data_IF_665187885577
#
_entry.id   IF_665187885577
#
_cell.length_a   1.000
_cell.length_b   1.000
_cell.length_c   1.000
_cell.angle_alpha   90.00
_cell.angle_beta   90.00
_cell.angle_gamma   90.00
#
_symmetry.space_group_name_H-M   'P 1'
#
loop_
_entity.id
_entity.type
_entity.pdbx_description
1 polymer ?
#
# COMPACT_ATOMS: atom_id res chain seq x y z
N UNK A 1 20.09 36.45 -0.47
CA UNK A 1 18.88 35.71 -0.39
C UNK A 1 18.27 34.54 -1.63
N UNK A 2 17.71 36.02 -2.98
CA UNK A 2 17.16 35.85 -3.86
C UNK A 2 18.25 34.49 -4.70
N UNK A 3 19.57 34.62 -5.01
CA UNK A 3 20.19 33.73 -5.46
C UNK A 3 20.61 32.10 -4.87
N UNK A 4 20.67 32.17 -3.55
CA UNK A 4 20.11 30.93 -2.77
C UNK A 4 19.15 30.47 -3.11
N UNK A 5 17.77 30.71 -2.91
CA UNK A 5 16.38 30.22 -3.34
C UNK A 5 16.47 29.75 -4.10
N UNK A 6 16.92 30.13 -5.47
CA UNK A 6 16.94 30.37 -7.11
C UNK A 6 17.85 28.65 -6.91
N UNK A 7 18.93 28.65 -6.69
CA UNK A 7 20.35 27.69 -6.49
C UNK A 7 19.23 26.82 -5.55
N UNK A 8 18.84 26.82 -4.18
CA UNK A 8 18.20 25.64 -3.75
C UNK A 8 17.07 25.20 -4.59
N UNK A 9 16.27 25.70 -5.18
CA UNK A 9 14.75 25.32 -6.51
C UNK A 9 15.69 24.45 -7.34
N UNK A 10 16.57 24.92 -8.32
CA UNK A 10 17.38 24.12 -8.86
C UNK A 10 17.96 22.71 -8.52
N UNK A 11 19.06 23.29 -7.45
CA UNK A 11 19.13 21.63 -6.99
C UNK A 11 18.28 20.63 -6.67
N UNK A 12 17.73 21.09 -5.82
CA UNK A 12 16.46 20.52 -5.44
C UNK A 12 15.70 19.82 -6.54
N UNK A 13 15.55 20.56 -7.73
CA UNK A 13 14.44 20.19 -8.92
C UNK A 13 15.61 19.14 -9.50
N UNK A 14 16.70 19.21 -9.83
CA UNK A 14 17.04 17.91 -9.91
C UNK A 14 17.46 16.99 -9.10
N UNK A 15 17.27 16.97 -7.97
CA UNK A 15 17.48 15.79 -7.19
C UNK A 15 15.94 15.03 -6.92
N UNK A 16 14.80 16.31 -7.20
CA UNK A 16 13.44 15.55 -7.51
C UNK A 16 12.97 14.79 -9.03
N UNK A 17 13.96 15.41 -9.96
CA UNK A 17 13.57 14.53 -11.21
C UNK A 17 14.57 13.71 -11.46
N UNK A 18 15.50 13.00 -10.76
CA UNK A 18 16.17 12.15 -10.19
C UNK A 18 15.47 10.89 -9.91
N UNK A 19 14.85 11.35 -8.31
CA UNK A 19 14.00 10.53 -7.79
C UNK A 19 12.71 9.82 -7.94
N UNK A 20 11.72 11.04 -9.31
CA UNK A 20 10.74 10.21 -10.09
C UNK A 20 11.17 9.30 -10.87
N UNK A 21 12.71 9.90 -11.93
CA UNK A 21 12.28 8.68 -13.11
C UNK A 21 12.93 7.16 -11.78
N UNK A 22 13.71 7.73 -10.71
CA UNK A 22 13.68 5.97 -10.11
C UNK A 22 12.50 5.78 -9.70
N UNK A 23 11.42 6.08 -9.24
CA UNK A 23 10.43 5.91 -8.88
C UNK A 23 9.68 4.92 -10.10
N UNK A 24 9.34 5.98 -10.80
CA UNK A 24 8.72 5.71 -12.47
C UNK A 24 9.29 4.28 -12.88
N UNK A 25 10.47 3.21 -12.68
CA UNK A 25 10.71 2.48 -13.18
C UNK A 25 10.94 1.22 -11.96
N UNK A 26 10.40 1.57 -10.81
CA UNK A 26 11.00 0.55 -9.51
C UNK A 26 9.75 -0.29 -9.37
N UNK A 27 9.70 -1.44 -9.30
CA UNK A 27 8.42 -2.45 -9.51
C UNK A 27 7.17 -2.00 -8.16
N UNK A 28 6.14 -2.20 -9.26
CA UNK A 28 4.37 -1.69 -7.69
C UNK A 28 5.39 -2.05 -6.19
N UNK A 29 4.33 -1.56 -5.13
CA UNK A 29 5.14 -1.62 -3.76
C UNK A 29 4.59 -3.38 -3.60
N UNK A 30 3.51 -4.25 -4.13
CA UNK A 30 3.24 -5.57 -3.93
C UNK A 30 4.59 -6.48 -4.09
N UNK A 31 5.17 -6.01 -5.26
CA UNK A 31 6.20 -6.95 -5.96
C UNK A 31 7.44 -6.46 -5.55
N UNK A 32 7.87 -5.29 -4.50
CA UNK A 32 9.01 -4.63 -4.19
C UNK A 32 9.17 -5.11 -2.87
N UNK A 33 7.90 -5.14 -1.72
CA UNK A 33 8.11 -5.93 -0.56
C UNK A 33 8.01 -7.30 -0.73
N UNK A 34 7.24 -7.85 -1.75
CA UNK A 34 7.59 -9.36 -1.24
C UNK A 34 8.68 -9.55 -1.53
N UNK A 35 9.50 -9.15 -2.75
CA UNK A 35 11.04 -9.95 -3.31
C UNK A 35 12.30 -9.04 -2.99
N UNK A 36 11.85 -8.40 -1.75
CA UNK A 36 12.94 -7.42 -1.16
C UNK A 36 13.84 -6.60 -2.26
N UNK A 37 12.89 -6.22 -2.84
CA UNK A 37 13.57 -5.17 -4.15
C UNK A 37 14.40 -4.33 -4.03
N UNK A 38 15.48 -4.61 -4.37
CA UNK A 38 16.49 -2.71 -4.35
C UNK A 38 17.41 -2.41 -5.38
N UNK A 39 17.13 -1.09 -4.74
CA UNK A 39 18.07 -0.25 -6.31
C UNK A 39 18.44 0.64 -6.23
N UNK A 40 20.29 0.23 -6.35
CA UNK A 40 21.15 1.18 -5.32
C UNK A 40 20.81 1.08 -4.04
N UNK A 41 21.50 0.08 -3.60
CA UNK A 41 21.06 -0.46 -2.15
C UNK A 41 20.01 -0.19 -1.27
N UNK A 42 19.30 0.78 -1.72
CA UNK A 42 17.56 1.28 -0.91
C UNK A 42 16.63 0.43 -2.13
N UNK A 43 15.69 0.06 -0.79
CA UNK A 43 14.61 -0.06 -0.52
C UNK A 43 13.58 0.61 -1.48
N UNK A 44 12.46 0.09 -1.98
CA UNK A 44 11.65 0.88 -3.01
C UNK A 44 10.84 1.97 -1.66
N UNK A 45 10.69 1.87 -0.66
CA UNK A 45 10.01 2.84 0.90
C UNK A 45 11.26 3.96 0.65
N UNK A 46 13.13 3.52 0.78
CA UNK A 46 13.12 4.60 1.13
C UNK A 46 13.27 5.09 -0.11
N UNK A 47 13.39 5.26 -1.81
CA UNK A 47 13.29 5.74 -2.66
C UNK A 47 12.44 6.78 -2.51
N UNK A 48 11.24 6.14 -1.57
CA UNK A 48 9.95 7.10 -1.85
C UNK A 48 10.18 8.16 -0.22
N UNK A 49 10.62 7.53 0.72
CA UNK A 49 10.73 8.57 1.45
C UNK A 49 11.62 9.56 1.00
N UNK A 50 12.71 9.58 0.27
CA UNK A 50 13.40 10.70 -0.18
C UNK A 50 13.36 11.40 -1.41
N UNK A 51 11.79 10.84 -1.85
CA UNK A 51 11.30 11.35 -2.81
C UNK A 51 10.50 12.62 -2.21
N UNK A 52 9.88 11.69 -1.22
CA UNK A 52 8.48 12.54 -0.66
C UNK A 52 9.44 14.19 0.39
N UNK A 53 10.75 13.79 0.64
CA UNK A 53 11.49 14.82 1.21
C UNK A 53 11.81 15.85 0.70
N UNK A 54 12.43 15.47 -0.23
CA UNK A 54 12.53 16.45 -1.53
C UNK A 54 11.70 17.05 -2.12
N UNK A 55 10.97 16.08 -2.31
CA UNK A 55 9.96 17.08 -3.27
C UNK A 55 9.11 18.36 -2.09
N UNK A 56 8.82 17.89 -0.90
CA UNK A 56 8.67 18.96 -0.18
C UNK A 56 9.59 19.85 0.01
N UNK A 57 11.16 19.72 0.06
CA UNK A 57 12.02 21.07 -0.33
C UNK A 57 11.65 21.88 -1.43
N UNK A 58 11.33 21.22 -2.48
CA UNK A 58 11.20 21.64 -3.59
C UNK A 58 9.90 22.33 -3.82
N UNK A 59 9.14 22.09 -3.37
CA UNK A 59 7.75 22.77 -3.11
C UNK A 59 7.71 24.21 -2.56
N UNK A 60 8.35 23.94 -1.20
CA UNK A 60 8.79 24.88 -0.31
C UNK A 60 9.76 25.87 -1.15
N UNK A 61 10.78 25.88 -1.85
CA UNK A 61 11.67 25.96 -2.46
C UNK A 61 11.36 27.20 -3.71
N UNK A 62 10.08 26.56 -4.28
CA UNK A 62 9.46 27.16 -5.39
C UNK A 62 8.48 28.25 -5.30
N UNK A 63 7.53 28.21 -4.26
CA UNK A 63 6.88 29.11 -3.53
C UNK A 63 7.94 29.93 -2.73
N UNK A 64 8.60 29.87 -1.97
CA UNK A 64 9.89 31.42 -1.55
C UNK A 64 10.39 32.01 -3.17
N UNK A 65 10.56 30.90 -3.80
CA UNK A 65 11.11 31.70 -5.71
C UNK A 65 10.21 32.47 -5.77
N UNK A 66 8.78 32.21 -6.11
CA UNK A 66 7.69 32.99 -6.22
C UNK A 66 7.65 34.30 -5.87
N UNK A 67 7.12 34.02 -4.57
CA UNK A 67 7.42 35.69 -3.17
C UNK A 67 8.97 35.76 -3.78
N UNK A 68 9.84 35.92 -3.55
CA UNK A 68 10.86 36.91 -4.00
C UNK A 68 11.38 37.83 -4.89
N UNK A 69 10.97 36.48 -6.35
CA UNK A 69 10.65 37.04 -7.49
C UNK A 69 9.34 37.30 -8.27
N UNK A 70 8.43 38.05 -7.53
CA UNK A 70 6.87 38.42 -7.91
C UNK A 70 6.94 39.55 -8.97
N UNK A 71 8.00 40.18 -8.42
CA UNK A 71 7.89 41.54 -9.75
C UNK A 71 8.48 41.11 -11.18
N UNK A 72 9.50 39.99 -11.03
CA UNK A 72 9.86 39.05 -12.79
C UNK A 72 8.24 38.42 -12.70
N UNK A 73 7.50 37.82 -12.27
CA UNK A 73 6.61 36.83 -12.73
C UNK A 73 5.47 37.96 -13.07
N UNK A 74 5.18 38.75 -12.43
CA UNK A 74 4.02 39.72 -12.66
C UNK A 74 4.02 40.89 -13.94
N UNK A 75 5.50 40.64 -14.09
CA UNK A 75 5.97 41.75 -15.50
C UNK A 75 5.86 40.46 -16.59
N UNK A 76 6.03 39.23 -16.37
CA UNK A 76 5.11 38.16 -17.59
C UNK A 76 3.49 38.43 -17.78
N UNK A 77 3.04 39.34 -16.98
CA UNK A 77 1.58 39.25 -17.60
C UNK A 77 1.60 40.68 -17.84
N UNK A 78 2.66 41.44 -18.42
CA UNK A 78 2.73 43.08 -18.88
C UNK A 78 2.87 42.87 -20.21
N UNK A 79 1.73 43.61 -21.09
CA UNK A 79 1.44 43.56 -22.58
C UNK A 79 2.91 44.55 -22.81
N UNK A 80 2.64 44.94 -24.42
CA UNK A 80 3.81 45.56 -25.37
C UNK A 80 3.74 46.86 -24.46
N UNK A 81 2.54 47.70 -24.42
CA UNK A 81 1.86 48.42 -23.38
C UNK A 81 2.49 48.78 -22.23
N UNK A 82 2.98 48.08 -21.34
CA UNK A 82 3.56 47.36 -19.93
C UNK A 82 2.20 47.71 -19.06
N UNK A 83 1.30 47.66 -19.73
CA UNK A 83 -0.45 47.43 -19.02
C UNK A 83 -0.47 45.75 -18.70
N UNK A 84 -1.18 45.29 -17.51
CA UNK A 84 -0.90 44.34 -17.04
C UNK A 84 -2.58 43.34 -18.15
N UNK A 85 -2.17 42.79 -17.77
CA UNK A 85 -2.95 41.66 -18.90
C UNK A 85 -2.98 40.30 -18.13
N UNK A 86 -3.96 39.43 -18.01
CA UNK A 86 -4.16 38.07 -17.21
C UNK A 86 -4.22 36.94 -18.22
N UNK A 87 -4.81 37.80 -19.57
CA UNK A 87 -4.75 36.54 -20.72
C UNK A 87 -4.38 37.19 -22.27
N UNK A 88 -2.85 37.04 -21.91
CA UNK A 88 -2.03 37.26 -22.45
C UNK A 88 -1.60 36.29 -23.66
N UNK A 89 -1.20 36.12 -24.97
CA UNK A 89 -1.16 34.70 -25.69
C UNK A 89 -0.18 33.82 -24.94
N UNK A 90 1.05 34.27 -24.33
CA UNK A 90 1.73 33.43 -23.39
C UNK A 90 1.26 32.80 -22.29
N UNK A 91 0.46 33.60 -21.70
CA UNK A 91 0.18 32.64 -20.97
C UNK A 91 -1.50 31.49 -21.19
N UNK A 92 -1.73 31.94 -22.42
CA UNK A 92 -2.62 31.15 -23.06
C UNK A 92 -2.06 29.88 -23.94
N UNK A 93 -0.93 30.22 -24.10
CA UNK A 93 -0.29 29.36 -24.91
C UNK A 93 0.28 27.70 -24.12
N UNK A 94 0.80 28.68 -22.71
CA UNK A 94 1.04 27.39 -21.47
C UNK A 94 -0.38 27.12 -21.08
N UNK A 95 -1.40 27.35 -20.66
CA UNK A 95 -3.12 27.31 -20.46
C UNK A 95 -3.06 25.90 -21.22
N UNK A 96 -3.68 26.17 -22.74
CA UNK A 96 -3.71 25.45 -23.82
C UNK A 96 -2.19 23.88 -23.79
N UNK A 97 -1.54 24.10 -23.63
CA UNK A 97 -0.31 23.09 -23.60
C UNK A 97 -0.72 22.12 -22.57
N UNK A 98 -0.61 23.10 -21.17
CA UNK A 98 -1.33 22.10 -19.61
C UNK A 98 -2.28 21.56 -19.37
N UNK A 99 -3.47 21.57 -20.55
CA UNK A 99 -4.63 21.33 -20.41
C UNK A 99 -4.85 20.74 -22.09
N UNK A 100 -4.34 20.08 -22.87
CA UNK A 100 -3.73 19.29 -23.73
C UNK A 100 -2.76 17.70 -22.95
N UNK A 101 -2.03 18.32 -22.75
CA UNK A 101 -1.20 17.43 -21.19
C UNK A 101 -2.32 16.63 -20.81
N UNK A 102 -3.00 17.34 -19.81
CA UNK A 102 -4.02 16.98 -19.14
C UNK A 102 -5.35 16.28 -19.41
N UNK A 103 -5.85 16.47 -20.57
CA UNK A 103 -7.02 16.05 -21.31
C UNK A 103 -6.58 14.59 -22.15
N UNK A 104 -5.10 15.15 -22.55
CA UNK A 104 -4.61 13.90 -23.31
C UNK A 104 -4.05 13.03 -22.84
N UNK A 105 -3.52 13.26 -21.53
CA UNK A 105 -3.54 11.77 -20.30
C UNK A 105 -5.16 11.43 -20.04
N UNK A 106 -5.90 11.57 -19.89
CA UNK A 106 -7.22 11.32 -19.55
C UNK A 106 -7.63 10.31 -20.24
N UNK A 107 -7.35 10.81 -21.98
CA UNK A 107 -8.01 10.13 -22.95
C UNK A 107 -7.00 8.85 -23.90
N UNK A 108 -5.93 8.93 -22.89
CA UNK A 108 -4.56 7.98 -23.58
C UNK A 108 -4.14 8.54 -25.08
N UNK A 109 -4.15 10.04 -25.38
CA UNK A 109 -3.61 10.41 -26.06
C UNK A 109 -1.93 10.31 -26.22
N UNK A 110 -1.50 10.41 -27.70
CA UNK A 110 -0.33 10.20 -27.96
C UNK A 110 0.07 12.32 -27.97
N UNK A 111 1.40 12.22 -27.27
CA UNK A 111 2.21 11.35 -26.55
C UNK A 111 2.26 10.64 -25.25
N UNK A 112 1.17 11.15 -24.39
CA UNK A 112 1.41 10.88 -22.90
C UNK A 112 1.28 9.51 -23.31
N UNK A 113 0.10 8.73 -24.07
CA UNK A 113 0.00 7.22 -23.99
C UNK A 113 1.46 6.85 -24.26
N UNK A 114 2.70 7.14 -24.81
CA UNK A 114 4.17 6.47 -24.87
C UNK A 114 4.44 6.19 -23.21
N UNK A 115 4.26 7.61 -22.54
CA UNK A 115 4.81 7.71 -21.33
C UNK A 115 3.97 6.37 -20.41
N UNK A 116 2.28 6.32 -20.67
CA UNK A 116 1.87 5.39 -19.43
C UNK A 116 2.33 4.09 -19.83
N UNK A 117 2.37 3.76 -21.08
CA UNK A 117 2.53 2.35 -21.01
C UNK A 117 4.37 2.02 -21.31
N UNK A 118 4.73 3.16 -21.50
CA UNK A 118 6.82 2.32 -20.62
C UNK A 118 6.78 2.08 -19.58
N UNK A 119 5.29 3.14 -18.35
CA UNK A 119 5.58 2.77 -17.11
C UNK A 119 5.26 1.20 -16.89
N UNK A 120 4.08 0.94 -17.80
CA UNK A 120 3.29 -0.38 -17.43
C UNK A 120 3.95 -1.76 -17.72
N UNK A 121 4.73 -1.52 -19.36
CA UNK A 121 5.86 -2.36 -19.52
C UNK A 121 7.19 -2.54 -18.31
N UNK A 122 7.66 -1.83 -17.66
CA UNK A 122 8.99 -1.71 -16.99
C UNK A 122 7.98 -2.62 -15.46
N UNK A 123 6.49 -2.04 -15.08
CA UNK A 123 5.86 -3.06 -13.93
C UNK A 123 6.18 -4.29 -14.27
N UNK A 124 5.18 -4.56 -15.23
CA UNK A 124 5.40 -6.53 -15.92
C UNK A 124 6.26 -6.89 -15.82
N UNK A 125 7.81 -6.18 -16.38
CA UNK A 125 8.71 -6.63 -16.71
C UNK A 125 9.59 -7.21 -15.37
N UNK A 126 9.50 -6.32 -14.12
CA UNK A 126 9.66 -6.37 -13.07
C UNK A 126 8.78 -7.28 -12.24
N UNK A 127 7.52 -7.55 -12.76
CA UNK A 127 6.73 -8.88 -12.46
C UNK A 127 7.17 -10.11 -12.45
N UNK A 128 7.48 -10.06 -13.63
CA UNK A 128 8.11 -11.30 -14.08
C UNK A 128 9.02 -11.78 -13.74
N UNK A 129 10.08 -10.71 -13.07
CA UNK A 129 11.73 -11.48 -13.15
C UNK A 129 11.76 -11.49 -11.82
N UNK A 130 11.14 -10.96 -11.14
CA UNK A 130 10.66 -11.17 -9.01
C UNK A 130 9.54 -11.86 -8.29
N UNK A 131 8.66 -11.99 -9.36
CA UNK A 131 7.66 -12.93 -8.86
C UNK A 131 6.46 -12.24 -8.12
N UNK A 132 5.34 -12.36 -8.42
CA UNK A 132 4.36 -11.51 -7.39
C UNK A 132 3.54 -12.53 -6.40
N UNK A 133 3.11 -11.68 -5.06
CA UNK A 133 2.91 -12.49 -3.97
C UNK A 133 1.47 -12.99 -4.14
N UNK A 134 1.44 -13.85 -3.52
CA UNK A 134 0.18 -15.19 -3.86
C UNK A 134 -1.30 -14.30 -4.24
N UNK A 135 -1.87 -12.96 -3.26
CA UNK A 135 -2.47 -12.55 -3.62
C UNK A 135 -1.81 -10.96 -2.85
N UNK A 136 -2.67 -10.05 -2.53
CA UNK A 136 -2.25 -8.39 -2.22
C UNK A 136 -1.85 -8.15 -1.25
N UNK A 137 -0.49 -7.65 -0.28
CA UNK A 137 -0.16 -7.26 0.53
C UNK A 137 0.04 -8.91 1.48
N UNK A 138 0.49 -9.83 0.56
CA UNK A 138 0.29 -11.04 1.13
C UNK A 138 1.97 -10.85 2.31
N UNK A 139 3.18 -10.34 2.21
CA UNK A 139 3.52 -9.95 2.99
C UNK A 139 3.59 -9.28 4.38
N UNK A 140 1.82 -8.99 4.41
CA UNK A 140 1.63 -7.52 5.50
C UNK A 140 0.94 -8.57 6.27
N UNK A 141 0.49 -10.06 5.61
CA UNK A 141 -0.53 -11.52 6.60
C UNK A 141 0.59 -11.57 7.87
N UNK A 142 -0.27 -12.17 8.57
CA UNK A 142 0.46 -12.93 9.82
C UNK A 142 0.35 -14.46 9.02
N UNK A 143 1.59 -15.13 9.70
CA UNK A 143 1.28 -16.80 9.33
C UNK A 143 0.68 -17.26 9.44
N UNK A 144 -0.78 -16.85 10.28
CA UNK A 144 -2.17 -17.63 10.44
C UNK A 144 -2.59 -17.69 9.47
N UNK A 145 -3.06 -16.09 9.34
CA UNK A 145 -3.70 -15.87 7.97
C UNK A 145 -3.07 -16.23 6.35
N UNK A 146 -2.12 -16.25 6.01
CA UNK A 146 -1.12 -16.69 5.35
C UNK A 146 -1.67 -18.12 4.84
N UNK A 147 -1.26 -18.91 6.22
CA UNK A 147 -1.64 -20.53 5.90
C UNK A 147 -2.70 -20.52 5.73
N UNK A 148 -3.82 -19.94 6.10
CA UNK A 148 -5.29 -19.85 5.60
C UNK A 148 -5.56 -19.62 4.40
N UNK A 149 -5.19 -18.88 3.58
CA UNK A 149 -5.20 -18.31 2.57
C UNK A 149 -4.70 -19.33 1.88
N UNK A 150 -3.52 -19.62 1.97
CA UNK A 150 -2.70 -20.91 0.92
C UNK A 150 -3.33 -21.91 1.17
N UNK A 151 -4.32 -22.29 1.59
CA UNK A 151 -4.75 -23.84 2.69
C UNK A 151 -3.45 -24.91 2.74
N UNK A 152 -2.53 -23.85 3.32
CA UNK A 152 -1.70 -24.80 4.04
C UNK A 152 -1.84 -24.67 5.85
N UNK A 153 -1.17 -26.42 6.19
CA UNK A 153 -1.20 -26.65 7.40
C UNK A 153 -0.52 -25.63 8.10
N UNK A 154 -0.95 -25.04 9.36
CA UNK A 154 -0.41 -23.56 10.07
C UNK A 154 0.47 -24.65 11.26
N UNK A 155 0.49 -25.82 11.48
CA UNK A 155 1.36 -26.71 12.68
C UNK A 155 2.41 -26.69 11.40
N UNK A 156 2.53 -27.54 10.28
CA UNK A 156 3.12 -28.33 9.68
C UNK A 156 3.91 -27.06 9.13
N UNK A 157 3.33 -25.94 8.80
CA UNK A 157 4.01 -24.63 8.05
C UNK A 157 5.31 -24.10 9.77
N UNK A 158 4.68 -24.67 10.59
CA UNK A 158 5.55 -23.92 11.54
C UNK A 158 6.97 -24.74 12.22
N UNK A 159 6.74 -25.79 11.92
CA UNK A 159 7.16 -27.16 11.71
C UNK A 159 8.81 -26.58 10.64
N UNK A 160 8.56 -26.39 9.57
CA UNK A 160 9.28 -26.73 8.29
C UNK A 160 10.23 -25.30 8.19
N UNK A 161 9.72 -24.03 9.01
CA UNK A 161 9.92 -22.70 9.16
C UNK A 161 11.24 -22.96 10.22
N UNK A 162 10.94 -23.55 11.41
CA UNK A 162 12.16 -24.19 12.21
C UNK A 162 13.04 -24.65 11.84
N UNK A 163 12.50 -25.81 11.12
CA UNK A 163 13.81 -27.01 10.33
C UNK A 163 14.77 -26.37 9.41
N UNK A 164 14.23 -24.70 9.19
CA UNK A 164 14.89 -24.62 8.29
C UNK A 164 15.69 -22.95 8.75
N UNK A 165 16.02 -23.16 10.24
CA UNK A 165 16.22 -22.15 11.24
C UNK A 165 16.14 -20.80 11.42
N UNK A 166 14.65 -20.86 10.48
CA UNK A 166 13.69 -19.43 10.78
C UNK A 166 13.05 -19.08 12.51
N UNK A 167 13.39 -18.42 12.76
CA UNK A 167 12.93 -17.93 14.23
C UNK A 167 11.76 -17.22 13.83
N UNK A 168 10.57 -16.95 15.20
CA UNK A 168 9.39 -16.00 14.75
C UNK A 168 8.97 -15.97 16.36
N UNK A 169 8.32 -15.04 16.65
CA UNK A 169 7.59 -14.67 17.50
C UNK A 169 6.28 -15.67 17.98
N UNK A 170 5.38 -15.94 16.86
CA UNK A 170 4.18 -16.53 17.25
C UNK A 170 3.85 -16.71 15.74
N UNK A 171 2.63 -17.55 14.95
CA UNK A 171 1.38 -17.56 14.30
C UNK A 171 0.75 -15.93 13.98
N UNK A 172 0.67 -14.87 14.95
CA UNK A 172 0.30 -14.41 14.34
C UNK A 172 1.42 -12.74 14.20
N UNK A 173 2.48 -13.30 14.04
CA UNK A 173 3.79 -12.39 13.57
C UNK A 173 3.54 -12.45 11.61
N UNK A 174 3.63 -11.27 11.38
CA UNK A 174 3.62 -10.74 9.76
C UNK A 174 4.86 -11.78 9.14
N UNK A 175 4.49 -12.47 7.74
CA UNK A 175 5.43 -12.78 7.35
C UNK A 175 6.97 -11.54 6.75
N UNK A 176 6.73 -10.20 6.56
CA UNK A 176 7.38 -9.16 6.11
C UNK A 176 8.13 -9.38 7.38
N UNK A 177 8.04 -9.54 8.82
CA UNK A 177 8.59 -9.30 9.87
C UNK A 177 9.61 -10.38 9.92
N UNK A 178 8.88 -12.24 10.18
CA UNK A 178 9.51 -13.11 9.92
C UNK A 178 10.61 -13.36 9.22
N UNK A 179 10.46 -12.56 7.65
CA UNK A 179 10.94 -12.43 6.81
C UNK A 179 12.81 -11.60 7.53
N UNK A 180 12.43 -9.99 7.85
CA UNK A 180 13.27 -9.18 8.08
C UNK A 180 14.09 -9.75 9.61
N UNK A 181 13.79 -10.01 10.59
CA UNK A 181 14.39 -10.56 11.45
C UNK A 181 15.23 -11.71 11.19
N UNK A 182 14.87 -12.65 10.31
CA UNK A 182 16.08 -13.58 9.82
C UNK A 182 17.04 -13.35 8.71
N UNK A 183 16.91 -12.27 8.26
CA UNK A 183 17.38 -11.50 7.05
C UNK A 183 17.09 -11.97 5.40
N UNK A 184 15.95 -12.17 5.34
CA UNK A 184 15.29 -12.92 4.24
C UNK A 184 14.39 -12.27 3.68
N UNK A 185 13.44 -12.45 2.42
CA UNK A 185 12.71 -12.01 1.93
C UNK A 185 11.26 -12.63 2.13
N UNK A 186 9.63 -12.30 2.18
CA UNK A 186 9.00 -12.69 2.22
C UNK A 186 8.60 -13.33 1.53
N UNK A 187 9.04 -13.59 0.58
CA UNK A 187 9.08 -14.87 -1.00
C UNK A 187 9.97 -16.02 -0.39
N UNK A 188 10.71 -15.41 0.45
CA UNK A 188 11.51 -17.46 1.21
C UNK A 188 11.30 -17.96 2.12
N UNK A 189 10.75 -17.34 2.59
CA UNK A 189 9.40 -17.58 3.90
C UNK A 189 8.47 -18.57 2.93
N UNK A 190 7.49 -18.03 2.00
CA UNK A 190 6.60 -18.71 0.99
C UNK A 190 7.50 -19.77 0.48
N UNK A 191 8.13 -19.48 -0.23
CA UNK A 191 9.22 -21.51 -0.91
C UNK A 191 9.20 -22.10 0.50
N UNK A 192 9.38 -21.96 1.47
CA UNK A 192 9.92 -23.16 2.60
C UNK A 192 8.75 -23.37 3.20
N UNK A 193 7.46 -22.70 3.20
CA UNK A 193 6.20 -23.62 3.99
C UNK A 193 5.12 -24.16 3.08
N UNK A 194 5.21 -23.52 1.46
CA UNK A 194 4.44 -24.63 0.48
C UNK A 194 4.07 -25.30 -0.09
N UNK A 195 5.10 -26.30 0.67
CA UNK A 195 4.88 -27.82 0.76
C UNK A 195 3.65 -28.37 1.94
N UNK A 196 3.51 -27.53 3.01
CA UNK A 196 2.57 -28.03 4.58
C UNK A 196 0.73 -28.18 3.52
N UNK A 197 1.08 -28.43 2.37
CA UNK A 197 -0.76 -27.99 1.73
C UNK A 197 -1.47 -29.33 2.65
N UNK A 198 -2.34 -28.35 3.13
CA UNK A 198 -3.46 -29.19 4.13
C UNK A 198 -3.88 -30.46 3.56
N UNK A 199 -3.69 -31.61 3.98
CA UNK A 199 -4.30 -32.79 3.24
C UNK A 199 -6.09 -32.51 4.23
N UNK A 200 -7.06 -33.23 3.38
CA UNK A 200 -8.49 -32.95 3.29
C UNK A 200 -8.46 -33.88 4.82
N UNK A 201 -9.03 -33.77 6.00
CA UNK A 201 -9.45 -33.98 6.88
C UNK A 201 -10.79 -34.85 6.11
N UNK A 202 -10.79 -36.11 5.76
CA UNK A 202 -12.12 -36.26 5.70
C UNK A 202 -13.05 -36.51 6.91
N UNK A 203 -13.90 -35.33 6.63
CA UNK A 203 -14.93 -35.31 7.90
C UNK A 203 -16.25 -36.48 6.98
N UNK A 204 -16.08 -37.81 7.70
CA UNK A 204 -18.13 -38.35 7.44
C UNK A 204 -18.91 -37.58 8.65
N UNK A 205 -19.93 -37.47 7.88
CA UNK A 205 -21.07 -37.42 8.45
C UNK A 205 -21.53 -36.06 8.45
N UNK A 206 -23.16 -35.39 7.82
CA UNK A 206 -24.35 -36.22 7.32
C UNK A 206 -24.60 -34.82 7.09
N UNK A 207 -25.77 -35.74 5.69
CA UNK A 207 -26.77 -34.96 5.29
C UNK A 207 -27.46 -33.77 6.06
N UNK A 208 -27.55 -32.96 5.17
CA UNK A 208 -28.77 -31.58 5.89
C UNK A 208 -28.70 -30.27 5.00
N UNK A 209 -29.78 -30.54 3.71
CA UNK A 209 -30.23 -28.81 2.69
C UNK A 209 -30.92 -28.31 4.25
N UNK A 210 -30.59 -27.29 4.26
CA UNK A 210 -31.46 -26.17 4.91
C UNK A 210 -30.87 -24.95 3.98
N UNK A 211 -32.05 -24.42 3.72
CA UNK A 211 -32.00 -23.29 2.62
C UNK A 211 -32.38 -21.94 3.67
N UNK A 212 -30.91 -20.99 3.95
CA UNK A 212 -31.02 -19.96 4.74
C UNK A 212 -30.23 -18.55 4.20
N UNK A 213 -31.33 -17.56 4.65
CA UNK A 213 -31.27 -16.37 3.90
C UNK A 213 -29.41 -15.87 4.33
N UNK A 214 -28.73 -15.55 3.32
CA UNK A 214 -27.58 -15.65 2.88
C UNK A 214 -26.94 -14.40 3.75
N UNK A 215 -26.39 -14.36 5.63
CA UNK A 215 -26.12 -13.26 5.93
C UNK A 215 -24.74 -13.37 5.31
N UNK A 216 -24.21 -11.96 5.20
CA UNK A 216 -22.93 -11.11 4.69
C UNK A 216 -21.94 -12.49 5.71
N UNK A 217 -21.15 -13.28 4.81
CA UNK A 217 -19.86 -14.34 5.48
C UNK A 217 -19.01 -13.25 5.76
N UNK A 218 -17.87 -12.85 6.33
CA UNK A 218 -17.19 -11.63 6.69
C UNK A 218 -16.13 -12.21 5.43
N UNK A 219 -15.37 -11.62 4.93
CA UNK A 219 -14.75 -12.06 3.64
C UNK A 219 -13.07 -12.59 4.40
N UNK A 220 -12.82 -13.43 3.44
CA UNK A 220 -11.22 -13.95 3.88
C UNK A 220 -10.21 -12.81 3.65
N UNK A 221 -10.36 -12.12 2.18
CA UNK A 221 -9.47 -11.27 1.91
C UNK A 221 -10.16 -9.14 2.46
N UNK A 222 -10.01 -8.70 2.53
CA UNK A 222 -10.53 -7.08 2.73
C UNK A 222 -10.42 -6.73 1.21
N UNK A 223 -12.05 -6.41 1.26
CA UNK A 223 -12.26 -5.74 -0.34
C UNK A 223 -11.92 -4.52 -0.04
N UNK A 224 -11.47 -4.10 -1.69
CA UNK A 224 -11.10 -2.87 -2.30
C UNK A 224 -11.80 -1.87 -1.38
N UNK A 225 -10.46 -0.92 -1.01
CA UNK A 225 -10.97 0.54 -0.06
C UNK A 225 -11.52 0.39 1.05
N UNK A 226 -11.30 -1.65 1.97
CA UNK A 226 -11.68 -1.52 3.10
C UNK A 226 -11.01 -0.89 4.11
N UNK A 227 -9.79 -0.57 3.82
CA UNK A 227 -8.50 0.51 4.72
C UNK A 227 -9.63 1.71 4.89
N UNK A 228 -10.27 2.40 4.03
CA UNK A 228 -10.91 3.81 4.10
C UNK A 228 -12.23 3.63 4.94
N UNK A 229 -12.71 2.11 5.45
CA UNK A 229 -14.00 2.29 5.59
C UNK A 229 -14.11 2.09 7.31
N UNK A 230 -14.98 2.71 8.28
CA UNK A 230 -15.31 2.71 9.38
C UNK A 230 -15.62 1.69 10.24
N UNK A 231 -15.37 1.41 11.55
CA UNK A 231 -15.49 0.32 12.17
C UNK A 231 -16.80 -0.14 12.38
N UNK A 232 -18.07 1.45 12.30
CA UNK A 232 -19.31 0.78 12.36
C UNK A 232 -19.96 0.97 11.01
N UNK A 233 -19.76 1.29 10.35
CA UNK A 233 -19.79 1.18 8.65
C UNK A 233 -19.60 -0.26 7.80
N UNK A 234 -18.23 -0.77 8.52
CA UNK A 234 -18.70 -2.44 8.41
C UNK A 234 -19.23 -3.47 9.78
N UNK A 235 -19.58 -2.77 10.68
CA UNK A 235 -20.47 -3.84 11.74
C UNK A 235 -22.06 -3.23 10.85
N UNK A 236 -22.37 -2.22 10.29
CA UNK A 236 -23.88 -2.32 9.48
C UNK A 236 -23.74 -3.09 8.70
N UNK A 237 -22.34 -3.09 7.52
CA UNK A 237 -22.34 -3.67 6.26
C UNK A 237 -22.69 -5.57 6.17
N UNK A 238 -21.84 -6.11 7.65
CA UNK A 238 -21.79 -7.30 7.70
C UNK A 238 -22.88 -7.82 9.65
N UNK A 239 -23.68 -7.07 9.75
CA UNK A 239 -24.56 -6.91 10.53
C UNK A 239 -24.48 -7.44 11.88
N UNK A 240 -23.40 -6.90 12.35
CA UNK A 240 -22.59 -6.78 13.02
C UNK A 240 -22.68 -5.84 14.24
N UNK A 241 -23.14 -6.77 15.95
CA UNK A 241 -23.59 -5.48 16.79
C UNK A 241 -21.63 -4.75 17.20
N UNK A 242 -22.25 -3.65 16.86
CA UNK A 242 -20.97 -2.57 17.28
C UNK A 242 -20.52 -2.52 18.41
N UNK A 243 -21.14 -2.20 20.02
CA UNK A 243 -20.75 -2.79 20.85
C UNK A 243 -20.13 -4.12 21.44
N UNK A 244 -20.39 -4.87 20.83
CA UNK A 244 -19.90 -6.56 20.74
C UNK A 244 -18.45 -6.41 20.27
N UNK A 245 -18.10 -5.84 18.76
CA UNK A 245 -16.42 -5.59 18.18
C UNK A 245 -15.88 -4.86 18.85
N UNK A 246 -16.33 -3.89 18.98
CA UNK A 246 -15.86 -2.59 19.96
C UNK A 246 -14.93 -3.46 21.25
N UNK A 247 -16.41 -3.90 22.22
CA UNK A 247 -15.47 -4.48 23.29
C UNK A 247 -14.25 -5.71 23.12
N UNK A 248 -14.44 -6.45 22.45
CA UNK A 248 -13.61 -7.40 22.02
C UNK A 248 -12.14 -6.97 21.21
N UNK A 249 -12.32 -6.28 20.53
CA UNK A 249 -10.78 -5.06 20.12
C UNK A 249 -10.03 -4.65 21.11
N UNK A 250 -11.14 -3.84 22.06
CA UNK A 250 -10.94 -3.15 23.50
C UNK A 250 -10.16 -3.87 24.42
N UNK A 251 -10.94 -5.20 24.30
CA UNK A 251 -10.54 -6.04 25.49
C UNK A 251 -8.63 -6.78 25.05
N UNK A 252 -8.85 -6.85 23.86
CA UNK A 252 -7.41 -6.96 23.04
C UNK A 252 -6.48 -5.77 23.06
N UNK A 253 -6.67 -4.49 23.32
CA UNK A 253 -5.92 -3.80 24.06
C UNK A 253 -5.49 -2.99 22.94
N UNK A 254 -6.79 -2.87 21.89
CA UNK A 254 -6.48 -1.44 20.77
C UNK A 254 -7.74 -0.47 21.25
N UNK A 255 -6.75 0.50 21.17
CA UNK A 255 -7.36 1.94 20.93
C UNK A 255 -8.14 1.90 19.65
N UNK A 256 -9.80 1.73 19.49
CA UNK A 256 -10.37 1.92 18.74
C UNK A 256 -11.89 2.35 19.00
N UNK A 257 -12.34 3.29 18.00
CA UNK A 257 -13.68 4.32 18.34
C UNK A 257 -14.59 3.80 16.74
N UNK A 258 -15.86 4.10 17.25
CA UNK A 258 -16.76 3.57 16.10
C UNK A 258 -16.68 3.99 14.85
N UNK A 259 -16.23 5.61 15.09
CA UNK A 259 -15.87 6.35 13.72
C UNK A 259 -14.58 6.34 13.08
N UNK A 260 -13.79 5.57 13.61
CA UNK A 260 -12.36 5.34 13.08
C UNK A 260 -12.12 4.39 11.99
N UNK A 261 -11.79 4.81 11.39
CA UNK A 261 -11.53 3.85 9.75
C UNK A 261 -10.37 2.96 9.99
N UNK A 262 -10.17 1.84 9.62
CA UNK A 262 -9.61 1.16 9.59
C UNK A 262 -7.94 0.98 9.81
N UNK A 263 -7.70 2.08 9.01
CA UNK A 263 -6.25 2.73 8.60
C UNK A 263 -5.84 3.18 9.75
N UNK A 264 -7.31 4.47 10.54
CA UNK A 264 -6.44 4.88 11.34
C UNK A 264 -6.58 4.63 12.64
N UNK A 265 -7.12 3.17 12.86
CA UNK A 265 -7.11 2.52 13.87
C UNK A 265 -5.49 1.53 13.49
N UNK A 266 -5.17 1.40 12.70
CA UNK A 266 -4.23 0.62 12.76
C UNK A 266 -2.74 1.87 12.93
N UNK A 267 -2.50 3.35 12.74
CA UNK A 267 -2.02 4.04 13.04
C UNK A 267 -1.95 4.14 14.79
N UNK A 268 -3.44 4.21 15.11
CA UNK A 268 -3.31 4.65 16.78
C UNK A 268 -2.70 3.51 17.25
N UNK A 269 -2.88 2.41 16.88
CA UNK A 269 -2.32 1.29 17.54
C UNK A 269 -0.55 0.68 17.13
N UNK A 270 0.01 1.40 16.20
CA UNK A 270 1.12 1.22 15.81
C UNK A 270 1.19 -0.01 14.84
N UNK A 271 0.18 -0.18 14.47
CA UNK A 271 -0.19 -1.69 13.24
C UNK A 271 -0.37 -1.46 11.73
N UNK A 272 -0.49 -2.40 11.36
CA UNK A 272 -0.80 -2.34 10.04
C UNK A 272 -2.31 -2.17 10.05
N UNK A 273 -2.61 -1.43 9.00
CA UNK A 273 -4.25 -1.58 8.59
C UNK A 273 -5.18 -3.29 8.16
N UNK A 274 -4.29 -4.01 7.67
CA UNK A 274 -3.88 -5.22 7.53
C UNK A 274 -4.16 -6.43 8.57
N UNK A 275 -3.04 -6.02 9.50
CA UNK A 275 -3.76 -6.15 11.14
C UNK A 275 -4.69 -6.30 11.64
N UNK A 276 -5.31 -5.06 11.67
CA UNK A 276 -6.50 -4.41 12.05
C UNK A 276 -7.38 -5.66 11.32
N UNK A 277 -7.81 -5.87 10.11
CA UNK A 277 -8.62 -6.46 9.55
C UNK A 277 -8.75 -8.21 10.01
N UNK A 278 -6.70 -8.74 10.28
CA UNK A 278 -7.05 -9.90 10.62
C UNK A 278 -7.90 -9.88 12.10
N UNK A 279 -7.72 -9.12 13.03
CA UNK A 279 -8.08 -9.16 14.60
C UNK A 279 -9.55 -9.16 14.24
N UNK A 280 -10.50 -8.08 13.29
CA UNK A 280 -12.06 -8.20 13.07
C UNK A 280 -12.08 -9.31 12.34
N UNK A 281 -11.55 -9.89 11.52
CA UNK A 281 -11.70 -11.38 10.99
C UNK A 281 -11.78 -12.50 12.27
N UNK A 282 -10.82 -12.31 12.90
CA UNK A 282 -10.31 -13.22 14.18
C UNK A 282 -11.98 -13.23 14.80
N UNK A 283 -12.60 -12.00 15.32
CA UNK A 283 -13.29 -11.94 16.20
C UNK A 283 -14.98 -12.27 15.61
N UNK A 284 -15.11 -12.08 14.15
CA UNK A 284 -15.96 -12.32 13.20
C UNK A 284 -15.86 -13.71 12.93
N UNK A 285 -14.98 -14.23 12.64
CA UNK A 285 -14.89 -15.96 12.38
C UNK A 285 -13.77 -16.88 12.92
N UNK A 286 -14.35 -16.52 14.19
CA UNK A 286 -13.54 -17.21 15.35
C UNK A 286 -12.92 -18.95 14.67
N UNK A 287 -11.77 -19.15 14.70
CA UNK A 287 -11.30 -20.62 14.52
C UNK A 287 -12.01 -22.01 15.07
N UNK A 288 -12.92 -23.51 14.32
CA UNK A 288 -12.99 -24.12 15.01
C UNK A 288 -12.13 -24.34 16.26
N UNK A 289 -13.07 -24.43 17.14
CA UNK A 289 -12.48 -25.08 18.34
C UNK A 289 -11.05 -26.13 18.40
N UNK A 290 -10.11 -26.46 18.88
CA UNK A 290 -9.27 -27.69 19.07
C UNK A 290 -10.14 -28.39 19.63
N UNK A 291 -10.52 -29.61 18.89
CA UNK A 291 -10.65 -30.63 19.12
C UNK A 291 -9.88 -30.97 20.70
N UNK A 292 -10.32 -30.95 22.02
CA UNK A 292 -9.29 -31.78 22.79
C UNK A 292 -9.25 -33.09 22.58
N UNK A 293 -7.97 -33.92 22.22
CA UNK A 293 -8.25 -35.41 22.00
C UNK A 293 -7.81 -35.62 23.69
#
# INVERSE_FOLDING_TARGET
MRQIVSLLLLVSGIMEVFTSVVLYIVPAGRVAYWSGYRFLWLSKEQWGDMHITLGVLFLLAAVLHCFVNIRSIVNYFRNKARKFSFFNTKFLIALILSLYVAIGTLYRLTPMNYVLTWGEEFSQTANQKYGEPPYGHAEMSSLTMFCKRMNLDLDRASELLTANGIQFAGPATPISEIAVENGRIPQDIYQIIRSAKAQPKVRQNGQGQISAKVTPIFPDLPPAGFGNMTIGSICQQYEVLPSHLLAELQNRGLLIDEMDTVKEVGVKNNTSPMTVFELIHEVLVPPAPATKI
#
